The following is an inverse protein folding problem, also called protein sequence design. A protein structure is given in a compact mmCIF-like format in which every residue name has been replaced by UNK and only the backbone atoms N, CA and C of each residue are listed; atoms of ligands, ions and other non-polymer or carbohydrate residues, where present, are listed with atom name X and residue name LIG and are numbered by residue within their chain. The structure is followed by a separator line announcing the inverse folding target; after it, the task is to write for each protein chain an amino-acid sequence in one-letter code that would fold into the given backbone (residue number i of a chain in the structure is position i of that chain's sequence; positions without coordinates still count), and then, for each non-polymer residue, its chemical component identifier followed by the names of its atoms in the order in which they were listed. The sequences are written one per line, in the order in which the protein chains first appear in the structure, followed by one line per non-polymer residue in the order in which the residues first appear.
data_IF_326645692090
#
_entry.id   IF_326645692090
#
_cell.length_a   1.000
_cell.length_b   1.000
_cell.length_c   1.000
_cell.angle_alpha   90.00
_cell.angle_beta   90.00
_cell.angle_gamma   90.00
#
_symmetry.space_group_name_H-M   'P 1'
#
loop_
_entity.id
_entity.type
_entity.pdbx_description
1 polymer ?
#
# COMPACT_ATOMS: atom_id res chain seq x y z
N UNK A 1 -12.30 -14.47 -10.02
CA UNK A 1 -13.60 -13.95 -9.10
C UNK A 1 -13.37 -12.56 -10.14
N UNK A 2 -14.63 -12.20 -9.82
CA UNK A 2 -14.82 -10.58 -9.92
C UNK A 2 -14.98 -9.97 -8.23
N UNK A 3 -13.93 -8.94 -8.78
CA UNK A 3 -13.44 -8.01 -7.28
C UNK A 3 -14.95 -7.63 -6.63
N UNK A 4 -14.86 -7.54 -5.60
CA UNK A 4 -16.27 -6.96 -4.81
C UNK A 4 -16.08 -5.38 -5.01
N UNK A 5 -17.21 -4.65 -5.61
CA UNK A 5 -17.25 -3.70 -5.50
C UNK A 5 -16.70 -2.58 -5.10
N UNK A 6 -16.56 -3.07 -3.54
CA UNK A 6 -16.21 -1.85 -2.65
C UNK A 6 -14.79 -1.97 -2.75
N UNK A 7 -14.16 -2.52 -3.38
CA UNK A 7 -12.53 -3.03 -3.40
C UNK A 7 -11.82 -2.64 -5.13
N UNK A 8 -13.09 -2.76 -5.70
CA UNK A 8 -12.75 -2.43 -7.26
C UNK A 8 -11.49 -1.15 -7.42
N UNK A 9 -12.33 -0.04 -6.53
CA UNK A 9 -11.19 1.48 -6.71
C UNK A 9 -10.39 1.00 -5.99
N UNK A 10 -10.31 0.92 -4.88
CA UNK A 10 -8.97 0.63 -3.87
C UNK A 10 -7.49 -0.57 -5.45
N UNK A 11 -8.31 -1.36 -5.38
CA UNK A 11 -7.28 -2.39 -6.47
C UNK A 11 -6.68 -2.02 -7.56
N UNK A 12 -7.47 -0.98 -8.18
CA UNK A 12 -7.33 -0.30 -9.32
C UNK A 12 -5.46 1.18 -9.10
N UNK A 13 -5.90 1.38 -7.87
CA UNK A 13 -4.52 2.41 -7.04
C UNK A 13 -3.70 1.96 -7.38
N UNK A 14 -3.58 0.14 -6.54
CA UNK A 14 -2.51 -0.33 -6.32
C UNK A 14 -1.40 -0.88 -7.51
N UNK A 15 -2.02 -0.45 -8.90
CA UNK A 15 -1.18 -0.44 -9.96
C UNK A 15 -0.03 0.93 -10.26
N UNK A 16 -1.24 2.18 -9.57
CA UNK A 16 0.17 3.11 -9.35
C UNK A 16 1.01 2.92 -8.13
N UNK A 17 0.74 2.24 -7.36
CA UNK A 17 1.72 1.98 -6.23
C UNK A 17 2.47 0.91 -6.59
N UNK A 18 2.36 -0.41 -7.68
CA UNK A 18 3.20 -0.93 -8.26
C UNK A 18 4.04 -0.29 -8.85
N UNK A 19 3.72 0.50 -9.77
CA UNK A 19 4.08 1.53 -10.85
C UNK A 19 5.60 2.32 -10.35
N UNK A 20 5.19 2.66 -9.10
CA UNK A 20 6.38 3.78 -8.23
C UNK A 20 7.17 3.10 -7.39
N UNK A 21 6.67 1.42 -6.91
CA UNK A 21 7.71 0.32 -6.30
C UNK A 21 8.91 0.10 -7.33
N UNK A 22 8.36 -0.21 -8.16
CA UNK A 22 9.40 -0.48 -9.68
C UNK A 22 10.33 0.34 -10.21
N UNK A 23 9.58 1.43 -9.84
CA UNK A 23 10.63 3.02 -10.07
C UNK A 23 11.85 3.64 -9.35
N UNK A 24 10.95 3.34 -7.84
CA UNK A 24 11.85 3.67 -6.61
C UNK A 24 13.11 2.22 -6.35
N UNK A 25 12.76 0.84 -6.87
CA UNK A 25 13.87 -0.18 -6.97
C UNK A 25 15.27 -0.38 -7.70
N UNK A 26 14.48 0.93 -8.73
CA UNK A 26 15.26 1.21 -10.28
C UNK A 26 16.56 2.02 -9.93
N UNK A 27 15.38 3.09 -9.49
CA UNK A 27 16.11 4.88 -9.60
C UNK A 27 17.36 4.49 -8.45
N UNK A 28 17.59 3.83 -7.64
CA UNK A 28 18.59 3.62 -7.02
C UNK A 28 20.14 2.73 -7.77
N UNK A 29 19.75 1.80 -8.47
CA UNK A 29 20.83 1.38 -9.23
C UNK A 29 21.25 1.84 -10.31
N UNK A 30 20.97 3.39 -11.12
CA UNK A 30 21.79 4.59 -11.32
C UNK A 30 22.61 4.92 -10.54
N UNK A 31 23.84 4.81 -10.73
CA UNK A 31 25.26 5.67 -9.97
C UNK A 31 25.03 6.43 -8.70
N UNK A 32 24.17 7.01 -8.45
CA UNK A 32 23.49 7.98 -7.59
C UNK A 32 24.05 8.25 -5.99
N UNK A 33 25.12 8.87 -5.89
CA UNK A 33 25.22 8.87 -4.62
C UNK A 33 24.03 9.13 -3.56
N UNK A 34 23.29 10.24 -4.00
CA UNK A 34 22.18 10.83 -3.54
C UNK A 34 20.85 10.86 -4.56
N UNK A 35 19.71 11.43 -3.43
CA UNK A 35 18.25 11.65 -4.37
C UNK A 35 18.68 13.02 -5.32
N UNK A 36 17.69 12.67 -6.33
CA UNK A 36 17.81 14.01 -7.23
C UNK A 36 16.41 14.91 -7.19
N UNK A 37 16.58 16.23 -6.97
CA UNK A 37 15.23 16.79 -6.91
C UNK A 37 14.13 16.09 -7.49
N UNK A 38 14.23 15.98 -8.59
CA UNK A 38 12.89 14.96 -9.48
C UNK A 38 12.54 13.78 -8.36
N UNK A 39 13.21 13.01 -7.51
CA UNK A 39 13.06 11.73 -7.01
C UNK A 39 12.33 12.64 -5.85
N UNK A 40 12.81 13.43 -5.26
CA UNK A 40 12.12 13.94 -4.09
C UNK A 40 10.60 14.67 -4.20
N UNK A 41 10.19 15.37 -5.32
CA UNK A 41 9.29 15.40 -6.00
C UNK A 41 8.45 14.28 -6.25
N UNK A 42 8.77 13.68 -6.52
CA UNK A 42 7.82 12.30 -7.01
C UNK A 42 7.62 11.51 -5.74
N UNK A 43 8.55 11.08 -4.44
CA UNK A 43 8.32 11.18 -3.10
C UNK A 43 7.24 11.74 -2.74
N UNK A 44 7.38 12.89 -2.47
CA UNK A 44 6.29 14.05 -1.75
C UNK A 44 4.99 13.63 -2.46
N UNK A 45 4.76 13.82 -3.74
CA UNK A 45 3.88 13.36 -4.38
C UNK A 45 2.81 11.81 -4.26
N UNK A 46 4.00 10.88 -4.32
CA UNK A 46 3.72 9.83 -4.09
C UNK A 46 3.02 9.67 -2.32
N UNK A 47 3.47 10.68 -1.53
CA UNK A 47 3.38 10.17 -0.20
C UNK A 47 1.83 10.71 -0.04
N UNK A 48 1.11 11.88 -0.64
CA UNK A 48 -0.25 12.16 -0.48
C UNK A 48 -1.24 11.06 -1.02
N UNK A 49 -0.93 11.03 -2.46
CA UNK A 49 -1.77 9.35 -2.83
C UNK A 49 -1.15 8.63 -2.01
N UNK A 50 -0.71 7.94 -1.31
CA UNK A 50 -0.69 6.48 -0.31
C UNK A 50 -1.62 7.03 0.78
N UNK A 51 -0.88 8.21 1.24
CA UNK A 51 -2.28 8.52 2.69
C UNK A 51 -3.33 8.69 2.38
N UNK A 52 -3.98 9.21 1.13
CA UNK A 52 -4.96 9.56 0.99
C UNK A 52 -5.63 7.42 0.67
N UNK A 53 -5.04 6.58 -0.24
CA UNK A 53 -5.36 5.58 -0.45
C UNK A 53 -5.56 4.69 0.75
N UNK A 54 -4.17 4.84 1.83
CA UNK A 54 -4.64 4.22 3.03
C UNK A 54 -5.97 4.26 3.89
N UNK A 55 -6.31 5.75 3.58
CA UNK A 55 -7.32 5.76 4.90
C UNK A 55 -8.74 5.11 3.95
N UNK A 56 -8.56 4.86 2.74
CA UNK A 56 -9.82 4.70 2.22
C UNK A 56 -10.18 3.09 2.57
N UNK A 57 -9.02 2.29 2.80
CA UNK A 57 -8.63 1.02 2.91
C UNK A 57 -9.22 0.80 4.10
N UNK A 58 -8.39 1.54 5.39
CA UNK A 58 -8.44 1.35 6.48
C UNK A 58 -10.37 1.82 6.85
N UNK A 59 -10.80 2.53 6.46
CA UNK A 59 -12.25 2.93 6.07
C UNK A 59 -13.07 1.43 5.94
N UNK A 60 -12.88 0.66 5.25
CA UNK A 60 -13.01 -0.37 4.79
C UNK A 60 -12.98 -1.29 6.19
N UNK A 61 -12.00 -1.57 6.36
CA UNK A 61 -11.63 -2.07 7.81
C UNK A 61 -12.71 -2.08 8.93
N UNK A 62 -12.60 -0.35 9.36
CA UNK A 62 -13.52 0.02 10.43
C UNK A 62 -14.73 -0.01 10.28
N UNK A 63 -15.37 -0.66 8.65
CA UNK A 63 -16.27 -0.88 8.62
C UNK A 63 -17.09 -2.14 8.95
N UNK A 64 -15.86 -3.25 8.97
CA UNK A 64 -15.89 -4.63 9.15
C UNK A 64 -16.41 -4.97 10.71
N UNK A 65 -17.50 -6.04 11.14
CA UNK A 65 -17.92 -6.00 12.89
C UNK A 65 -16.40 -6.96 13.20
N UNK A 66 -16.42 -6.82 14.40
CA UNK A 66 -14.94 -8.13 15.06
C UNK A 66 -15.35 -9.05 15.08
N UNK A 67 -16.80 -10.00 14.76
CA UNK A 67 -16.65 -11.10 14.40
C UNK A 67 -16.32 -11.46 13.34
N UNK A 68 -15.66 -10.59 12.28
CA UNK A 68 -15.12 -11.33 11.13
C UNK A 68 -14.08 -11.91 10.96
N UNK A 69 -13.54 -11.95 12.56
CA UNK A 69 -11.85 -12.08 12.86
C UNK A 69 -10.99 -11.61 11.97
N UNK A 70 -11.09 -10.10 11.47
CA UNK A 70 -9.98 -9.52 10.57
C UNK A 70 -9.17 -8.63 11.25
N UNK A 71 -8.90 -8.72 13.12
CA UNK A 71 -8.64 -8.04 13.48
C UNK A 71 -7.34 -7.71 13.60
N UNK A 72 -6.37 -8.85 13.11
CA UNK A 72 -4.85 -9.28 13.12
C UNK A 72 -4.54 -8.36 12.13
N UNK A 73 -5.08 -8.73 10.43
CA UNK A 73 -5.08 -8.23 9.28
C UNK A 73 -5.17 -6.77 9.56
N UNK A 74 -6.64 -6.12 9.89
CA UNK A 74 -6.91 -4.86 10.33
C UNK A 74 -5.44 -3.94 10.81
N UNK A 75 -4.90 -4.90 12.06
CA UNK A 75 -3.66 -4.38 12.43
C UNK A 75 -2.56 -3.86 12.11
N UNK A 76 -2.48 -5.47 10.90
CA UNK A 76 -1.03 -5.29 9.98
C UNK A 76 -1.23 -4.26 9.02
N UNK A 77 -2.63 -4.32 8.71
CA UNK A 77 -2.59 -3.12 7.60
C UNK A 77 -2.16 -1.86 7.92
N UNK A 78 -2.72 -1.23 8.81
CA UNK A 78 -2.26 0.14 9.56
C UNK A 78 -0.95 0.14 10.16
N UNK A 79 0.02 -0.81 10.50
CA UNK A 79 1.15 -0.97 11.02
C UNK A 79 2.08 -0.90 9.28
N UNK A 80 2.25 -1.75 8.56
CA UNK A 80 2.44 -0.98 7.15
C UNK A 80 2.33 0.06 6.06
N UNK A 81 1.08 0.34 6.50
CA UNK A 81 0.92 1.81 6.33
C UNK A 81 1.53 3.09 7.00
N UNK A 82 1.44 3.14 8.11
CA UNK A 82 2.69 4.04 9.08
C UNK A 82 4.13 3.45 8.46
N UNK A 83 4.41 2.40 8.44
CA UNK A 83 5.64 2.61 7.97
C UNK A 83 5.80 2.63 6.71
N UNK A 84 5.04 2.30 5.93
CA UNK A 84 5.57 2.78 4.49
C UNK A 84 5.45 4.77 4.27
N UNK A 85 4.86 5.00 5.38
CA UNK A 85 4.67 6.69 5.29
C UNK A 85 5.97 6.85 6.05
N UNK A 86 6.19 6.81 7.11
CA UNK A 86 7.42 7.05 7.48
C UNK A 86 8.90 6.73 6.98
N UNK A 87 8.61 5.55 5.99
CA UNK A 87 9.69 5.24 4.43
C UNK A 87 10.07 6.62 3.84
N UNK A 88 8.71 7.52 3.11
CA UNK A 88 8.61 8.29 2.47
C UNK A 88 9.34 9.60 2.96
N UNK A 89 8.89 9.52 3.96
CA UNK A 89 8.97 11.19 4.94
C UNK A 89 10.67 11.09 5.56
N UNK A 90 11.14 9.68 5.62
CA UNK A 90 12.75 9.63 6.26
C UNK A 90 13.50 9.19 4.96
N UNK A 91 13.05 9.60 3.66
CA UNK A 91 13.86 8.90 2.14
C UNK A 91 14.55 9.96 1.74
N UNK A 92 15.85 9.58 2.45
CA UNK A 92 17.05 10.61 2.04
C UNK A 92 18.32 9.50 1.15
N UNK A 93 18.82 8.73 0.89
CA UNK A 93 19.14 7.74 0.32
C UNK A 93 18.85 6.86 -0.64
N UNK A 94 19.16 6.49 -2.12
CA UNK A 94 18.50 5.62 -2.99
C UNK A 94 18.55 4.61 -1.99
N UNK A 95 19.37 4.00 -1.11
CA UNK A 95 19.22 2.06 -0.27
C UNK A 95 17.31 2.40 0.03
N UNK A 96 17.17 3.73 0.96
CA UNK A 96 15.62 4.21 1.71
C UNK A 96 15.00 3.61 0.46
N UNK A 97 14.88 4.43 -1.00
CA UNK A 97 14.32 3.93 -1.73
C UNK A 97 13.86 2.51 -2.12
N UNK A 98 14.72 1.56 -2.15
CA UNK A 98 14.91 0.79 -2.84
C UNK A 98 13.72 -0.39 -1.63
N UNK A 99 13.76 -0.09 -0.25
CA UNK A 99 13.29 -0.52 0.62
C UNK A 99 11.73 -0.30 0.39
N UNK A 100 11.71 1.09 0.64
CA UNK A 100 10.57 1.94 0.28
C UNK A 100 9.90 0.99 -0.98
N UNK A 101 10.59 0.54 -1.90
CA UNK A 101 9.77 -0.08 -3.34
C UNK A 101 9.52 -1.16 -2.54
N UNK A 102 10.27 -2.24 -1.86
CA UNK A 102 10.32 -3.44 -2.21
C UNK A 102 9.17 -3.85 -0.78
N UNK A 103 8.95 -3.22 0.35
CA UNK A 103 7.86 -2.88 1.18
C UNK A 103 6.67 -2.65 0.78
N UNK A 104 6.39 -1.46 -0.38
CA UNK A 104 5.56 -1.16 -0.80
C UNK A 104 4.46 -2.53 -1.69
N UNK A 105 5.40 -3.04 -2.45
CA UNK A 105 5.29 -4.25 -3.22
C UNK A 105 4.64 -5.25 -2.59
N UNK A 106 5.27 -5.90 -1.30
CA UNK A 106 5.33 -6.78 -0.76
C UNK A 106 3.50 -6.09 0.06
N UNK A 107 3.43 -4.90 0.40
CA UNK A 107 2.46 -4.80 1.57
C UNK A 107 1.01 -5.07 -0.08
N UNK A 108 1.51 -4.14 -1.08
CA UNK A 108 0.03 -4.50 -2.41
C UNK A 108 -0.38 -5.59 -2.86
N UNK A 109 1.05 -6.70 -2.81
CA UNK A 109 0.78 -7.73 -2.72
C UNK A 109 0.25 -8.70 -2.61
N UNK A 110 0.22 -8.36 -0.99
CA UNK A 110 -0.43 -9.07 0.57
C UNK A 110 -2.09 -8.56 0.47
N UNK A 111 -1.97 -7.45 -0.21
CA UNK A 111 -3.55 -6.77 0.07
C UNK A 111 -4.35 -7.50 -1.14
N UNK A 112 -3.99 -7.27 -2.10
CA UNK A 112 -4.66 -8.08 -3.91
C UNK A 112 -4.98 -9.68 -2.93
N UNK A 113 -3.48 -10.14 -2.92
CA UNK A 113 -3.86 -11.67 -2.91
C UNK A 113 -4.78 -12.61 -1.74
N UNK A 114 -4.05 -11.62 -0.78
CA UNK A 114 -4.68 -12.34 0.69
C UNK A 114 -6.21 -11.53 1.16
N UNK A 115 -5.57 -10.21 1.55
CA UNK A 115 -5.94 -9.87 3.10
C UNK A 115 -7.90 -9.22 1.98
N UNK A 116 -7.87 -9.01 0.51
CA UNK A 116 -8.83 -8.97 -0.18
C UNK A 116 -9.76 -10.13 -0.48
N UNK A 117 -9.07 -10.89 -0.60
CA UNK A 117 -10.19 -12.17 -0.55
C UNK A 117 -10.35 -12.70 0.72
N UNK A 118 -9.52 -12.60 2.31
CA UNK A 118 -10.62 -12.54 3.05
C UNK A 118 -11.82 -11.68 3.49
N UNK A 119 -11.74 -10.02 3.19
CA UNK A 119 -12.91 -9.52 3.08
C UNK A 119 -14.13 -9.96 2.19
N UNK A 120 -13.46 -10.55 0.59
CA UNK A 120 -14.90 -10.56 0.31
C UNK A 120 -15.34 -12.62 0.98
N UNK A 121 -14.56 -13.12 1.10
CA UNK A 121 -15.15 -14.37 1.98
C UNK A 121 -16.16 -13.74 3.00
N UNK A 122 -15.51 -12.83 3.88
CA UNK A 122 -16.10 -12.29 5.02
C UNK A 122 -17.96 -11.85 4.22
N UNK A 123 -17.90 -11.00 3.31
CA UNK A 123 -18.83 -10.22 2.78
C UNK A 123 -19.85 -11.70 2.35
N UNK A 124 -19.68 -12.58 1.66
CA UNK A 124 -20.20 -13.42 0.84
C UNK A 124 -21.09 -14.08 2.12
N UNK A 125 -20.44 -14.33 3.38
CA UNK A 125 -21.03 -15.25 4.17
C UNK A 125 -22.10 -14.54 4.76
N UNK A 126 -21.56 -13.22 5.06
CA UNK A 126 -22.26 -12.36 5.72
C UNK A 126 -23.78 -11.83 5.43
N UNK A 127 -24.36 -12.26 3.73
CA UNK A 127 -24.93 -11.41 2.52
C UNK A 127 -24.93 -10.37 2.54
N UNK A 128 -23.76 -9.82 2.86
CA UNK A 128 -23.15 -7.98 2.52
C UNK A 128 -22.62 -7.54 1.23
#
# INVERSE_FOLDING_TARGET
MKRHAKLVPLAREHHQALTFARWAKAASTEDGVALEESDLLRLAKFRGHLAAHAKREEAVVDGVPPSAGLHAEGARLRAEHLELLDLIDRCSHPADLILLGARLENHTRWEDREFFAQLEAFWRESGA
#
